data_IF_367416879527
#
_entry.id   IF_367416879527
#
_cell.length_a   1.000
_cell.length_b   1.000
_cell.length_c   1.000
_cell.angle_alpha   90.00
_cell.angle_beta   90.00
_cell.angle_gamma   90.00
#
_symmetry.space_group_name_H-M   'P 1'
#
loop_
_entity.id
_entity.type
_entity.pdbx_description
1 polymer ?
#
# COMPACT_ATOMS: atom_id res chain seq x y z
N UNK A 1 16.49 7.42 -4.75
CA UNK A 1 16.10 6.16 -4.12
C UNK A 1 15.65 4.91 -4.12
N UNK A 2 16.35 3.91 -3.38
CA UNK A 2 16.41 2.59 -3.81
C UNK A 2 15.36 1.90 -3.33
N UNK A 3 14.24 2.49 -2.61
CA UNK A 3 13.16 1.75 -2.35
C UNK A 3 12.09 2.88 -2.05
N UNK A 4 11.08 2.34 -2.98
CA UNK A 4 9.70 3.17 -2.80
C UNK A 4 8.85 2.29 -2.32
N UNK A 5 7.91 3.71 -1.48
CA UNK A 5 6.91 2.94 -0.81
C UNK A 5 5.73 3.98 -0.94
N UNK A 6 4.39 2.87 -1.64
CA UNK A 6 3.59 3.50 -1.75
C UNK A 6 2.59 3.84 -0.55
N UNK A 7 2.49 5.06 0.47
CA UNK A 7 1.78 4.77 1.98
C UNK A 7 0.37 5.70 1.06
N UNK A 8 -0.76 4.89 1.33
CA UNK A 8 -2.54 5.48 1.20
C UNK A 8 -2.98 4.72 2.03
N UNK A 9 -4.18 5.47 2.17
CA UNK A 9 -5.25 4.71 2.77
C UNK A 9 -6.16 4.06 1.47
N UNK A 10 -6.76 2.70 1.82
CA UNK A 10 -7.41 1.75 1.10
C UNK A 10 -8.71 2.69 0.47
N UNK A 11 -8.98 3.15 -0.73
CA UNK A 11 -10.53 3.48 -0.99
C UNK A 11 -10.85 2.81 -2.02
N UNK A 12 -12.44 2.77 -2.15
CA UNK A 12 -13.02 1.69 -3.22
C UNK A 12 -12.00 0.67 -3.46
N UNK A 13 -11.30 -0.24 -2.24
CA UNK A 13 -10.37 -1.68 -2.39
C UNK A 13 -9.32 -1.16 -3.19
N UNK A 14 -8.54 -0.05 -3.69
CA UNK A 14 -7.27 0.82 -4.39
C UNK A 14 -7.02 1.86 -3.64
N UNK A 15 -5.80 1.99 -4.49
CA UNK A 15 -5.68 3.54 -3.99
C UNK A 15 -5.77 4.82 -4.78
N UNK A 16 -5.81 5.55 -3.23
CA UNK A 16 -6.67 6.93 -4.07
C UNK A 16 -6.35 7.59 -5.10
N UNK A 17 -7.40 8.24 -5.77
CA UNK A 17 -7.19 8.33 -7.72
C UNK A 17 -5.92 9.36 -7.59
N UNK A 18 -5.47 10.06 -6.07
CA UNK A 18 -4.06 11.10 -6.56
C UNK A 18 -3.08 10.34 -6.88
N UNK A 19 -2.89 9.42 -5.98
CA UNK A 19 -1.76 8.22 -6.40
C UNK A 19 -2.11 7.60 -7.60
N UNK A 20 -2.83 7.20 -8.44
CA UNK A 20 -3.05 6.80 -9.52
C UNK A 20 -2.96 7.74 -10.73
N UNK A 21 -2.82 9.14 -10.25
CA UNK A 21 -2.64 9.98 -11.45
C UNK A 21 -1.39 10.59 -11.28
N UNK A 22 -0.87 10.26 -10.12
CA UNK A 22 0.69 10.48 -9.90
C UNK A 22 1.61 9.32 -10.39
N UNK A 23 0.86 8.16 -10.70
CA UNK A 23 1.46 7.01 -11.33
C UNK A 23 1.36 7.46 -12.84
N UNK A 24 0.39 7.79 -13.25
CA UNK A 24 0.37 8.36 -15.19
C UNK A 24 0.84 9.13 -15.43
N UNK A 25 1.11 9.91 -14.84
CA UNK A 25 1.76 10.96 -15.09
C UNK A 25 3.45 11.11 -14.99
N UNK A 26 4.12 10.38 -14.12
CA UNK A 26 5.45 10.08 -13.73
C UNK A 26 6.04 8.55 -14.26
N UNK A 27 4.86 7.69 -14.08
CA UNK A 27 5.16 6.36 -14.63
C UNK A 27 5.33 6.40 -16.26
N UNK A 28 5.87 6.72 -17.24
CA UNK A 28 5.86 7.14 -18.49
C UNK A 28 6.62 6.06 -19.24
N UNK A 29 6.36 5.65 -20.27
CA UNK A 29 7.03 5.15 -21.31
C UNK A 29 8.20 5.54 -21.56
N UNK A 30 9.36 4.88 -22.15
CA UNK A 30 10.75 5.52 -21.93
C UNK A 30 11.41 6.01 -21.20
N UNK A 31 10.88 6.14 -19.77
CA UNK A 31 11.72 6.11 -18.51
C UNK A 31 11.60 5.38 -17.77
N UNK A 32 10.25 4.83 -17.30
CA UNK A 32 9.87 3.95 -16.37
C UNK A 32 9.55 2.47 -16.88
N UNK A 33 9.32 2.46 -17.85
CA UNK A 33 8.72 1.07 -19.26
C UNK A 33 9.04 1.02 -20.29
N UNK A 34 9.06 0.16 -20.78
CA UNK A 34 9.21 0.02 -22.23
C UNK A 34 10.32 -0.05 -22.74
N UNK A 35 10.87 -0.11 -24.14
CA UNK A 35 11.79 -0.50 -24.93
C UNK A 35 13.51 0.37 -24.42
N UNK A 36 12.98 1.37 -23.99
CA UNK A 36 14.38 2.38 -23.10
C UNK A 36 14.02 2.58 -21.40
N UNK A 37 12.82 2.66 -21.27
CA UNK A 37 12.04 2.81 -19.79
C UNK A 37 13.08 1.91 -18.88
N UNK A 38 14.08 1.93 -18.19
CA UNK A 38 14.95 1.57 -17.44
C UNK A 38 15.22 2.28 -15.66
N UNK A 39 14.46 3.38 -15.38
CA UNK A 39 15.10 3.89 -14.41
C UNK A 39 14.61 3.78 -13.40
N UNK A 40 13.58 2.96 -13.23
CA UNK A 40 13.07 2.15 -11.93
C UNK A 40 13.29 0.58 -11.68
N UNK A 41 14.14 -0.32 -12.86
CA UNK A 41 15.02 -1.14 -12.77
C UNK A 41 15.60 -1.73 -11.72
N UNK A 42 15.24 -2.59 -11.24
CA UNK A 42 15.81 -2.86 -9.71
C UNK A 42 15.76 -2.11 -8.46
N UNK A 43 15.06 -1.16 -8.26
CA UNK A 43 14.38 -0.62 -7.07
C UNK A 43 13.44 -1.33 -6.80
N UNK A 44 13.55 -1.56 -5.08
CA UNK A 44 12.57 -1.87 -4.13
C UNK A 44 10.81 -1.28 -4.34
N UNK A 45 9.83 -2.11 -4.43
CA UNK A 45 8.44 -1.15 -3.91
C UNK A 45 7.76 -2.18 -2.29
N UNK A 46 7.73 -1.29 -1.84
CA UNK A 46 6.91 -1.57 -0.43
C UNK A 46 5.61 -0.94 -0.77
N UNK A 47 4.41 -1.41 -0.67
CA UNK A 47 3.01 -1.26 -0.19
C UNK A 47 3.32 -1.01 1.26
N UNK A 48 2.37 0.45 1.55
CA UNK A 48 2.13 0.69 3.48
C UNK A 48 0.83 1.20 3.39
N UNK A 49 -0.49 0.53 3.48
CA UNK A 49 -1.88 0.97 3.41
C UNK A 49 -2.53 0.62 4.59
N UNK A 50 -3.34 1.46 5.11
CA UNK A 50 -4.58 1.20 5.82
C UNK A 50 -6.00 1.28 5.41
N UNK A 51 -7.29 0.55 6.15
CA UNK A 51 -8.28 0.35 6.05
C UNK A 51 -9.16 0.96 6.81
N UNK A 52 -10.51 1.51 6.23
CA UNK A 52 -11.73 1.69 7.73
C UNK A 52 -12.14 0.20 8.24
N UNK A 53 -12.13 -0.64 7.59
CA UNK A 53 -12.64 -2.14 8.08
C UNK A 53 -11.65 -3.03 8.43
N UNK A 54 -11.83 -3.41 9.92
CA UNK A 54 -10.95 -4.09 10.50
C UNK A 54 -10.13 -5.32 9.86
N UNK A 55 -9.25 -5.88 10.01
CA UNK A 55 -8.15 -6.73 9.07
C UNK A 55 -9.59 -8.09 8.99
N UNK A 56 -9.88 -8.57 10.42
CA UNK A 56 -10.46 -10.06 10.39
C UNK A 56 -11.76 -10.07 9.26
N UNK A 57 -12.17 -8.65 8.80
CA UNK A 57 -13.25 -8.83 7.80
C UNK A 57 -12.64 -9.01 5.92
N UNK A 58 -11.14 -8.77 6.13
CA UNK A 58 -10.88 -9.39 4.89
C UNK A 58 -10.51 -10.82 4.46
N UNK A 59 -11.60 -11.57 4.24
CA UNK A 59 -11.07 -12.89 4.38
C UNK A 59 -12.42 -13.44 3.23
N UNK A 60 -12.44 -14.55 2.68
CA UNK A 60 -13.67 -15.35 2.28
C UNK A 60 -14.69 -15.67 3.48
N UNK A 61 -16.16 -15.19 2.50
CA UNK A 61 -16.88 -15.50 4.07
C UNK A 61 -17.23 -14.23 5.20
N UNK A 62 -16.27 -12.90 4.86
CA UNK A 62 -16.27 -11.89 5.87
C UNK A 62 -16.42 -10.92 5.76
N UNK A 63 -17.52 -9.94 6.03
CA UNK A 63 -18.06 -8.60 4.95
C UNK A 63 -17.20 -8.18 3.70
N UNK A 64 -15.76 -8.21 4.17
CA UNK A 64 -15.04 -7.75 2.70
C UNK A 64 -15.37 -8.53 1.70
N UNK A 65 -15.41 -9.69 1.85
CA UNK A 65 -15.78 -11.06 0.80
C UNK A 65 -14.27 -11.47 0.36
N UNK A 66 -13.18 -11.04 0.50
CA UNK A 66 -11.85 -11.10 -0.10
C UNK A 66 -10.81 -10.81 1.13
N UNK A 67 -9.61 -11.83 1.30
CA UNK A 67 -8.55 -11.72 1.66
C UNK A 67 -7.67 -10.29 1.51
N UNK A 68 -6.71 -10.01 1.81
CA UNK A 68 -6.19 -8.34 1.43
C UNK A 68 -5.40 -8.30 -0.02
N UNK A 69 -4.41 -9.76 0.34
CA UNK A 69 -3.95 -10.23 -0.90
C UNK A 69 -4.43 -10.20 -2.12
N UNK A 70 -5.68 -10.39 -2.07
CA UNK A 70 -6.62 -10.52 -3.43
C UNK A 70 -6.65 -9.13 -4.24
N UNK A 71 -6.74 -8.03 -3.49
CA UNK A 71 -6.72 -6.30 -3.49
C UNK A 71 -5.40 -5.97 -4.39
N UNK A 72 -4.09 -6.95 -4.12
CA UNK A 72 -2.87 -6.30 -4.49
C UNK A 72 -2.34 -6.39 -6.08
N UNK A 73 -3.02 -7.78 -7.01
CA UNK A 73 -2.43 -8.28 -8.28
C UNK A 73 -1.92 -6.87 -9.19
N UNK A 74 -2.96 -5.68 -8.93
CA UNK A 74 -2.08 -4.79 -10.16
C UNK A 74 -0.81 -4.00 -9.61
N UNK A 75 -0.76 -3.82 -8.35
CA UNK A 75 1.05 -3.47 -7.96
C UNK A 75 1.58 -4.43 -8.46
N UNK A 76 1.27 -5.60 -8.23
CA UNK A 76 2.57 -6.65 -8.27
C UNK A 76 2.43 -6.55 -9.86
N UNK A 77 1.79 -6.13 -10.85
CA UNK A 77 1.49 -6.05 -12.02
C UNK A 77 2.55 -4.88 -12.53
N UNK A 78 2.16 -4.13 -11.95
CA UNK A 78 2.66 -2.58 -12.07
C UNK A 78 4.32 -2.44 -12.00
N UNK A 79 4.75 -3.23 -10.21
CA UNK A 79 5.85 -3.55 -10.10
C UNK A 79 7.21 -4.40 -11.14
N UNK A 80 6.29 -5.58 -11.72
CA UNK A 80 6.68 -6.18 -13.25
C UNK A 80 6.78 -5.66 -14.33
N UNK A 81 6.24 -4.58 -14.35
CA UNK A 81 5.67 -3.90 -15.76
C UNK A 81 7.23 -2.67 -16.00
N UNK A 82 7.28 -2.21 -14.68
CA UNK A 82 8.83 -1.10 -14.70
C UNK A 82 9.99 -1.69 -13.89
N UNK A 83 9.73 -2.96 -14.00
CA UNK A 83 11.18 -4.21 -13.58
C UNK A 83 11.30 -3.38 -11.74
N UNK A 84 10.65 -3.43 -10.69
CA UNK A 84 10.90 -3.12 -9.50
C UNK A 84 10.89 -4.66 -8.84
N UNK A 85 11.62 -4.60 -8.27
CA UNK A 85 11.26 -5.69 -7.12
C UNK A 85 10.20 -5.92 -6.04
N UNK A 86 9.47 -6.71 -6.20
CA UNK A 86 7.96 -6.56 -5.14
C UNK A 86 8.69 -6.84 -3.88
N UNK A 87 8.34 -6.31 -2.90
CA UNK A 87 8.73 -6.66 -1.28
C UNK A 87 7.75 -6.74 -0.49
N UNK A 88 6.43 -7.09 -1.24
CA UNK A 88 5.52 -7.05 -0.03
C UNK A 88 4.73 -5.85 0.11
N UNK A 89 3.71 -5.97 1.51
CA UNK A 89 3.11 -5.03 2.25
C UNK A 89 3.12 -4.79 3.45
N UNK A 90 2.81 -3.66 4.02
CA UNK A 90 2.74 -3.65 5.46
C UNK A 90 1.14 -2.93 5.32
N UNK A 91 0.19 -3.53 6.43
CA UNK A 91 -1.23 -3.56 6.34
C UNK A 91 -1.87 -3.22 7.60
N UNK A 92 -2.92 -2.03 8.11
CA UNK A 92 -3.12 -2.35 8.83
C UNK A 92 -4.96 -1.62 8.74
N UNK A 93 -6.25 -2.74 9.29
CA UNK A 93 -7.29 -1.99 9.41
C UNK A 93 -7.92 -1.52 10.05
N UNK A 94 -9.37 -1.66 10.95
CA UNK A 94 -9.72 -0.70 11.48
C UNK A 94 -9.63 0.67 11.98
N UNK A 95 -8.97 1.31 10.90
CA UNK A 95 -8.64 2.94 11.16
C UNK A 95 -9.46 4.00 10.09
N UNK A 96 -11.00 3.89 10.42
CA UNK A 96 -12.32 4.28 10.25
C UNK A 96 -12.34 5.95 10.12
N UNK A 97 -12.41 6.63 9.47
CA UNK A 97 -12.60 7.82 9.85
C UNK A 97 -14.60 8.09 10.20
N UNK A 98 -15.18 7.47 10.39
CA UNK A 98 -16.59 7.51 10.79
C UNK A 98 -16.07 7.38 12.66
N UNK A 99 -15.26 7.19 12.71
CA UNK A 99 -14.81 6.57 14.14
C UNK A 99 -14.57 7.88 14.98
N UNK A 100 -13.60 8.42 14.42
CA UNK A 100 -12.82 9.37 15.00
C UNK A 100 -13.65 10.57 16.33
N UNK A 101 -14.66 10.67 16.03
CA UNK A 101 -15.10 11.58 16.83
C UNK A 101 -15.67 10.50 18.52
N UNK A 102 -15.48 9.28 18.76
CA UNK A 102 -15.09 8.58 19.48
C UNK A 102 -13.64 8.64 20.53
N UNK A 103 -13.87 9.27 21.26
CA UNK A 103 -12.17 9.22 21.90
C UNK A 103 -11.70 8.24 21.92
N UNK A 104 -12.38 7.05 22.31
CA UNK A 104 -11.65 5.80 22.83
C UNK A 104 -10.85 5.02 21.11
N UNK A 105 -12.08 4.93 20.10
CA UNK A 105 -11.33 4.47 19.26
C UNK A 105 -10.78 5.41 18.47
N UNK A 106 -10.61 7.08 18.72
CA UNK A 106 -9.96 7.60 18.11
C UNK A 106 -7.84 7.13 18.88
N UNK A 107 -8.08 7.14 20.57
CA UNK A 107 -7.06 6.54 21.14
C UNK A 107 -6.30 5.71 20.72
N UNK A 108 -7.27 4.24 20.37
CA UNK A 108 -6.95 2.78 19.72
C UNK A 108 -6.38 2.95 17.91
N UNK A 109 -6.74 3.92 17.52
CA UNK A 109 -6.14 4.17 16.29
C UNK A 109 -4.72 5.32 16.10
N UNK A 110 -4.67 5.93 16.74
CA UNK A 110 -3.50 6.34 17.14
C UNK A 110 -2.54 5.12 17.54
N UNK A 111 -2.51 4.04 18.67
CA UNK A 111 -1.93 3.33 18.74
C UNK A 111 -0.90 2.03 17.63
N UNK A 112 -2.65 2.13 16.56
CA UNK A 112 -2.10 1.49 15.64
C UNK A 112 -1.78 1.40 14.71
N UNK A 113 -1.42 3.60 14.84
CA UNK A 113 -1.15 3.89 13.36
C UNK A 113 0.67 4.22 13.94
N UNK A 114 0.61 4.05 15.13
CA UNK A 114 2.05 4.10 15.49
C UNK A 114 2.72 2.69 15.34
N UNK A 115 2.25 1.69 15.82
CA UNK A 115 2.44 -0.09 15.07
C UNK A 115 3.05 0.25 13.79
N UNK A 116 1.81 0.52 13.22
CA UNK A 116 1.98 0.23 11.60
C UNK A 116 3.19 0.89 11.08
N UNK A 117 3.67 1.79 11.65
CA UNK A 117 4.98 3.25 11.32
C UNK A 117 5.98 2.01 11.83
N UNK A 118 5.81 1.38 12.73
CA UNK A 118 7.12 0.60 13.24
C UNK A 118 7.39 -0.81 12.61
N UNK A 119 6.42 -1.27 11.94
CA UNK A 119 6.27 -2.63 10.90
C UNK A 119 6.72 -1.93 9.91
N UNK A 120 6.57 -0.74 9.39
CA UNK A 120 6.83 -0.59 8.15
C UNK A 120 8.40 -0.14 8.12
N UNK A 121 8.84 0.73 9.79
CA UNK A 121 10.24 0.69 9.48
C UNK A 121 10.88 -0.54 9.85
N UNK A 122 10.75 -1.44 10.72
CA UNK A 122 11.44 -2.77 10.45
C UNK A 122 11.47 -3.66 9.15
N UNK A 123 10.44 -3.48 8.38
CA UNK A 123 10.53 -3.53 7.18
C UNK A 123 11.37 -3.30 6.10
N UNK A 124 11.56 -1.89 6.29
CA UNK A 124 12.89 -1.36 5.66
C UNK A 124 13.86 -1.23 5.85
N UNK A 125 14.18 -1.50 7.23
CA UNK A 125 15.43 -1.87 7.55
C UNK A 125 15.96 -3.23 6.96
N UNK A 126 15.17 -4.15 7.18
CA UNK A 126 15.43 -5.39 6.43
C UNK A 126 15.55 -5.58 5.67
N UNK A 127 15.48 -4.40 4.57
CA UNK A 127 15.51 -4.56 2.41
C UNK A 127 17.29 -3.41 2.65
N UNK A 128 17.34 -3.21 3.92
CA UNK A 128 18.33 -2.36 3.44
C UNK A 128 19.51 -2.50 3.78
#
# INVERSE_FOLDING_TARGET
ADIIVFQFPLFWYGAPSLLHRWVEQTFVHGFSHGHTGDKLKGKQLVLSFTSGAPEDMYRHGGLQNYPIEDFLPPYKQLANLCGLQWEGYVYSGGLSYASRQDKNELLRMKEKAITHAHTLMEKLNALT
#
